data_IF_390492815485
#
_entry.id   IF_390492815485
#
_cell.length_a   1.000
_cell.length_b   1.000
_cell.length_c   1.000
_cell.angle_alpha   90.00
_cell.angle_beta   90.00
_cell.angle_gamma   90.00
#
_symmetry.space_group_name_H-M   'P 1'
#
loop_
_entity.id
_entity.type
_entity.pdbx_description
1 polymer ?
#
# COMPACT_ATOMS: atom_id res chain seq x y z
N UNK A 1 -22.47 -59.13 1.46
CA UNK A 1 -21.57 -59.00 3.39
C UNK A 1 -20.37 -57.98 2.59
N UNK A 2 -19.39 -58.58 2.16
CA UNK A 2 -18.15 -58.73 2.11
C UNK A 2 -17.80 -57.42 0.83
N UNK A 3 -18.83 -57.72 -0.48
CA UNK A 3 -19.01 -56.89 -1.17
C UNK A 3 -19.20 -55.01 -0.92
N UNK A 4 -20.37 -55.20 -0.15
CA UNK A 4 -20.79 -54.22 0.66
C UNK A 4 -19.84 -52.95 1.62
N UNK A 5 -18.78 -54.16 2.32
CA UNK A 5 -17.89 -53.54 3.19
C UNK A 5 -16.61 -53.09 2.26
N UNK A 6 -16.62 -53.58 1.15
CA UNK A 6 -15.55 -53.34 -0.37
C UNK A 6 -16.19 -51.75 -0.84
N UNK A 7 -17.30 -51.94 -1.26
CA UNK A 7 -17.72 -50.58 -1.78
C UNK A 7 -17.54 -49.40 -0.53
N UNK A 8 -17.91 -49.60 0.59
CA UNK A 8 -17.79 -48.36 1.81
C UNK A 8 -16.44 -47.93 1.38
N UNK A 9 -15.71 -49.03 1.58
CA UNK A 9 -14.04 -48.61 2.03
C UNK A 9 -13.56 -47.56 0.50
N UNK A 10 -14.05 -48.47 -0.67
CA UNK A 10 -13.88 -47.47 -1.97
C UNK A 10 -14.29 -46.26 -1.79
N UNK A 11 -15.96 -46.06 -1.67
CA UNK A 11 -16.18 -44.51 -1.45
C UNK A 11 -15.50 -43.92 -0.60
N UNK A 12 -14.95 -43.88 0.86
CA UNK A 12 -14.31 -43.22 2.02
C UNK A 12 -12.97 -43.08 1.49
N UNK A 13 -12.03 -43.94 0.72
CA UNK A 13 -11.17 -43.73 -0.18
C UNK A 13 -11.33 -42.55 -1.46
N UNK A 14 -12.63 -42.26 -1.63
CA UNK A 14 -12.80 -41.70 -3.05
C UNK A 14 -12.99 -39.94 -2.56
N UNK A 15 -13.52 -40.18 -1.28
CA UNK A 15 -14.12 -39.03 -0.60
C UNK A 15 -12.66 -38.32 -0.19
N UNK A 16 -11.99 -38.98 0.62
CA UNK A 16 -10.79 -38.50 1.10
C UNK A 16 -9.66 -37.97 0.03
N UNK A 17 -9.62 -38.83 -1.17
CA UNK A 17 -9.08 -38.18 -2.35
C UNK A 17 -9.53 -36.53 -2.96
N UNK A 18 -10.66 -36.53 -3.18
CA UNK A 18 -10.98 -35.49 -3.44
C UNK A 18 -11.64 -34.86 -2.43
N UNK A 19 -11.18 -34.54 -1.16
CA UNK A 19 -10.91 -33.63 -0.24
C UNK A 19 -9.43 -33.27 0.03
N UNK A 20 -8.86 -33.83 -0.49
CA UNK A 20 -7.07 -33.59 -0.31
C UNK A 20 -7.33 -32.81 -1.55
N UNK A 21 -7.63 -33.19 -2.77
CA UNK A 21 -7.61 -32.34 -3.70
C UNK A 21 -8.05 -31.10 -3.76
N UNK A 22 -8.77 -31.25 -3.14
CA UNK A 22 -9.74 -29.62 -2.63
C UNK A 22 -8.78 -28.82 -2.01
N UNK A 23 -7.99 -29.54 -0.92
CA UNK A 23 -7.40 -28.88 -0.59
C UNK A 23 -6.05 -28.59 -1.07
N UNK A 24 -5.51 -29.51 -1.82
CA UNK A 24 -3.94 -28.91 -2.96
C UNK A 24 -4.44 -27.64 -3.89
N UNK A 25 -5.97 -27.78 -4.24
CA UNK A 25 -6.17 -26.69 -5.41
C UNK A 25 -6.60 -25.73 -4.41
N UNK A 26 -6.57 -25.48 -3.36
CA UNK A 26 -7.31 -24.36 -2.64
C UNK A 26 -5.45 -24.12 -1.89
N UNK A 27 -4.76 -24.31 -2.27
CA UNK A 27 -3.31 -24.27 -1.92
C UNK A 27 -3.50 -22.96 -1.83
N UNK A 28 -3.90 -22.76 -2.89
CA UNK A 28 -3.49 -20.87 -3.26
C UNK A 28 -4.10 -19.70 -2.53
N UNK A 29 -4.78 -20.21 -1.25
CA UNK A 29 -5.25 -18.96 -0.76
C UNK A 29 -4.69 -17.33 -0.11
N UNK A 30 -3.25 -17.49 0.02
CA UNK A 30 -2.50 -16.91 -0.22
C UNK A 30 -1.61 -16.33 -1.63
N UNK A 31 -2.60 -16.06 -2.43
CA UNK A 31 -1.78 -15.20 -3.64
C UNK A 31 -1.37 -14.02 -3.05
N UNK A 32 -0.23 -13.89 -2.53
CA UNK A 32 0.34 -12.12 -2.32
C UNK A 32 0.31 -11.77 -3.79
N UNK A 33 -0.60 -10.39 -3.23
CA UNK A 33 -0.78 -9.48 -4.53
C UNK A 33 0.54 -8.66 -4.57
N UNK A 34 1.85 -9.21 -5.03
CA UNK A 34 2.64 -8.01 -5.16
C UNK A 34 2.43 -6.84 -5.85
N UNK A 35 1.83 -6.16 -5.06
CA UNK A 35 1.39 -4.86 -5.91
C UNK A 35 2.91 -4.17 -6.49
N UNK A 36 2.81 -4.23 -7.82
CA UNK A 36 4.41 -3.50 -8.32
C UNK A 36 4.13 -1.94 -8.11
N UNK A 37 3.73 -1.55 -6.60
CA UNK A 37 3.85 -0.21 -6.16
C UNK A 37 4.50 0.83 -6.91
N UNK A 38 6.10 0.25 -7.15
CA UNK A 38 7.10 1.10 -7.54
C UNK A 38 6.84 1.52 -8.96
N UNK A 39 6.22 0.72 -10.16
CA UNK A 39 5.71 1.29 -11.60
C UNK A 39 4.58 2.33 -11.74
N UNK A 40 3.70 2.50 -10.19
CA UNK A 40 3.13 3.71 -10.76
C UNK A 40 3.42 5.04 -10.92
N UNK A 41 3.49 6.34 -11.32
CA UNK A 41 3.86 7.41 -11.39
C UNK A 41 3.86 7.98 -10.07
N UNK A 42 2.52 7.87 -9.29
CA UNK A 42 2.07 8.81 -8.06
C UNK A 42 3.06 8.17 -7.60
N UNK A 43 3.85 6.28 -7.21
CA UNK A 43 4.62 6.24 -6.34
C UNK A 43 6.01 6.94 -6.59
N UNK A 44 6.26 7.03 -7.75
CA UNK A 44 7.55 7.46 -8.33
C UNK A 44 7.12 9.19 -7.62
N UNK A 45 6.74 10.04 -7.46
CA UNK A 45 6.39 11.14 -7.30
C UNK A 45 6.13 11.48 -5.87
N UNK A 46 5.55 10.45 -5.22
CA UNK A 46 5.43 10.50 -3.79
C UNK A 46 7.03 9.90 -2.74
N UNK A 47 7.87 9.29 -3.82
CA UNK A 47 9.03 8.71 -3.20
C UNK A 47 9.99 9.87 -3.51
N UNK A 48 10.22 10.75 -4.55
CA UNK A 48 11.08 11.71 -4.41
C UNK A 48 10.59 12.59 -3.74
N UNK A 49 9.59 13.26 -3.55
CA UNK A 49 8.98 13.85 -2.16
C UNK A 49 9.40 13.79 -0.75
N UNK A 50 9.56 12.58 -0.17
CA UNK A 50 9.65 12.06 0.58
C UNK A 50 11.09 12.32 0.47
N UNK A 51 12.19 11.82 -0.58
CA UNK A 51 13.66 11.61 -0.28
C UNK A 51 14.36 13.34 -0.04
N UNK A 52 13.48 14.36 -0.73
CA UNK A 52 14.02 15.78 -0.69
C UNK A 52 13.22 16.58 0.80
N UNK A 53 12.76 15.53 1.94
CA UNK A 53 12.34 15.70 2.73
C UNK A 53 13.68 15.75 4.18
N UNK A 54 13.99 14.77 3.75
CA UNK A 54 14.79 13.41 4.69
C UNK A 54 16.48 14.47 4.38
N UNK A 55 16.90 14.56 5.46
CA UNK A 55 18.20 14.51 5.59
C UNK A 55 19.20 12.98 6.56
N UNK A 56 19.82 12.30 5.31
CA UNK A 56 20.58 11.63 4.95
C UNK A 56 21.84 12.04 5.85
N UNK A 57 22.23 12.87 6.36
CA UNK A 57 23.58 13.09 7.31
C UNK A 57 23.09 12.92 8.78
N UNK A 58 21.85 12.70 9.35
CA UNK A 58 21.34 12.63 10.77
C UNK A 58 21.02 10.75 10.90
N UNK A 59 21.76 10.51 11.90
CA UNK A 59 21.47 9.19 12.12
C UNK A 59 20.21 9.11 12.49
N UNK A 60 19.04 8.13 12.20
CA UNK A 60 17.77 8.01 12.21
C UNK A 60 17.64 7.34 13.98
N UNK A 61 18.46 6.96 14.79
CA UNK A 61 18.45 6.18 15.80
C UNK A 61 18.75 7.22 16.86
N UNK A 62 19.67 8.57 16.49
CA UNK A 62 19.34 9.43 17.26
C UNK A 62 18.92 10.55 17.34
N UNK A 63 18.76 11.15 15.83
CA UNK A 63 17.76 12.09 15.56
C UNK A 63 16.85 12.03 14.98
N UNK A 64 15.90 10.72 14.42
CA UNK A 64 14.88 10.43 13.49
C UNK A 64 14.17 11.89 13.44
N UNK A 65 13.21 13.10 13.44
CA UNK A 65 12.59 14.13 13.58
C UNK A 65 14.24 14.81 12.31
N UNK A 66 15.28 15.10 13.03
CA UNK A 66 16.07 15.72 11.63
C UNK A 66 16.12 14.85 10.51
N UNK A 67 16.45 13.15 10.68
CA UNK A 67 16.64 12.72 9.32
C UNK A 67 15.05 12.67 8.14
N UNK A 68 14.10 12.77 9.03
CA UNK A 68 12.85 12.75 8.32
C UNK A 68 12.41 14.17 8.02
N UNK A 69 12.33 15.12 8.51
CA UNK A 69 11.99 16.56 7.96
C UNK A 69 13.57 17.18 7.85
N UNK A 70 14.31 17.42 7.77
CA UNK A 70 15.87 18.05 8.42
C UNK A 70 15.73 19.43 7.13
N UNK A 71 15.65 18.69 5.89
CA UNK A 71 16.15 19.33 4.61
C UNK A 71 14.10 19.84 4.21
N UNK A 72 13.08 19.26 5.00
CA UNK A 72 11.97 19.92 4.71
C UNK A 72 11.65 21.10 5.11
N UNK A 73 12.06 21.15 6.42
CA UNK A 73 11.85 22.49 7.59
C UNK A 73 13.02 23.78 7.05
N UNK A 74 14.18 23.39 6.51
CA UNK A 74 15.01 24.17 5.99
C UNK A 74 14.22 24.82 4.48
N UNK A 75 13.15 24.68 4.23
CA UNK A 75 12.95 25.20 2.74
C UNK A 75 11.52 25.86 3.10
N UNK A 76 10.66 26.22 4.38
CA UNK A 76 9.68 26.48 5.05
C UNK A 76 9.72 27.75 4.77
N UNK A 77 8.72 28.51 4.33
CA UNK A 77 9.02 30.25 4.26
C UNK A 77 8.22 31.45 5.49
N UNK A 78 7.88 30.49 6.57
CA UNK A 78 7.53 31.80 7.41
C UNK A 78 7.33 30.57 8.71
N UNK A 79 8.21 30.95 10.01
CA UNK A 79 8.23 29.85 11.29
C UNK A 79 6.87 30.36 11.81
N UNK A 80 6.08 31.03 11.80
CA UNK A 80 4.98 31.30 12.57
C UNK A 80 3.65 30.71 12.16
N UNK A 81 3.21 29.72 11.33
CA UNK A 81 2.20 29.22 10.47
C UNK A 81 2.35 28.06 10.72
N UNK A 82 1.42 26.95 11.43
CA UNK A 82 1.57 25.32 11.43
C UNK A 82 1.35 25.19 10.20
N UNK A 83 2.62 25.14 9.19
CA UNK A 83 3.05 24.33 8.64
C UNK A 83 3.21 23.17 8.19
N UNK A 84 2.77 22.34 7.85
CA UNK A 84 3.04 20.78 7.59
C UNK A 84 3.08 20.16 5.88
N UNK A 85 4.05 19.30 5.81
CA UNK A 85 3.63 18.48 4.23
C UNK A 85 2.15 18.55 3.51
N UNK A 86 1.73 18.04 4.28
CA UNK A 86 0.34 17.45 4.41
C UNK A 86 -0.42 18.98 3.82
N UNK A 87 -0.69 19.92 4.17
CA UNK A 87 -1.32 21.59 3.95
C UNK A 87 -0.71 22.04 2.85
N UNK A 88 0.66 22.10 2.42
CA UNK A 88 1.23 22.26 1.23
C UNK A 88 0.74 21.41 0.17
N UNK A 89 0.89 19.93 0.24
CA UNK A 89 0.19 19.31 -0.41
C UNK A 89 -1.29 19.33 -0.74
N UNK A 90 -2.45 19.28 0.10
CA UNK A 90 -3.30 19.80 -0.51
C UNK A 90 -3.85 20.74 -1.12
N UNK A 91 -3.23 22.06 -0.55
CA UNK A 91 -2.88 23.58 -1.22
C UNK A 91 -2.94 22.74 -2.56
N UNK A 92 -1.58 22.07 -3.01
CA UNK A 92 -0.92 22.17 -4.52
C UNK A 92 -2.16 21.42 -5.03
N UNK A 93 -3.22 20.16 -4.63
CA UNK A 93 -3.89 19.31 -4.94
C UNK A 93 -5.01 20.41 -5.41
N UNK A 94 -5.78 21.28 -4.89
CA UNK A 94 -6.84 22.18 -4.64
C UNK A 94 -6.15 23.24 -5.75
N UNK A 95 -5.24 23.90 -5.99
CA UNK A 95 -5.01 24.37 -7.18
C UNK A 95 -4.56 23.82 -8.66
N UNK A 96 -4.31 22.37 -8.07
CA UNK A 96 -4.32 21.71 -9.56
C UNK A 96 -6.25 20.79 -10.18
N UNK A 97 -6.55 20.87 -9.50
CA UNK A 97 -7.75 20.38 -9.57
C UNK A 97 -8.86 22.25 -9.39
N UNK A 98 -8.60 22.98 -9.20
CA UNK A 98 -9.56 24.26 -8.91
C UNK A 98 -10.33 24.21 -10.73
N UNK A 99 -9.93 23.92 -11.71
CA UNK A 99 -10.63 23.79 -12.72
C UNK A 99 -11.84 22.75 -12.76
N UNK A 100 -11.80 21.39 -12.07
CA UNK A 100 -12.41 20.84 -11.97
C UNK A 100 -13.72 20.97 -10.51
N UNK A 101 -13.26 21.16 -9.55
CA UNK A 101 -13.78 21.73 -8.96
C UNK A 101 -14.76 23.45 -9.29
N UNK A 102 -14.51 23.96 -10.39
CA UNK A 102 -15.15 25.16 -10.96
C UNK A 102 -16.25 24.42 -11.80
N UNK A 103 -15.82 23.99 -12.39
CA UNK A 103 -16.66 22.96 -13.07
C UNK A 103 -17.95 21.88 -12.57
N UNK A 104 -18.06 21.99 -11.38
CA UNK A 104 -18.91 21.07 -10.76
C UNK A 104 -19.40 22.18 -10.02
N UNK A 105 -19.09 23.65 -9.83
CA UNK A 105 -19.90 24.77 -8.81
C UNK A 105 -20.65 25.32 -10.12
N UNK A 106 -20.66 25.05 -11.31
CA UNK A 106 -21.29 25.80 -12.76
C UNK A 106 -22.55 25.23 -13.14
N UNK A 107 -22.21 23.56 -13.23
CA UNK A 107 -23.53 22.80 -13.38
C UNK A 107 -24.60 22.48 -12.47
#
# INVERSE_FOLDING_TARGET
>A
MLKEISYAKAFLVLLCISILITVYASGETCREHVLEVGNSTDFAKIVKLLQESMDFSADPCEDFYQFACGKWIENIPEPDTKYNRRSVMYEDLLKKHQGDLQTFATT
#
